data_IF_415410818084
#
_entry.id   IF_415410818084
#
_cell.length_a   1.000
_cell.length_b   1.000
_cell.length_c   1.000
_cell.angle_alpha   90.00
_cell.angle_beta   90.00
_cell.angle_gamma   90.00
#
_symmetry.space_group_name_H-M   'P 1'
#
loop_
_entity.id
_entity.type
_entity.pdbx_description
1 polymer ?
#
# COMPACT_ATOMS: atom_id res chain seq x y z
N UNK A 1 12.84 0.80 1.77
CA UNK A 1 13.67 -0.20 2.24
C UNK A 1 14.35 0.62 3.58
N UNK A 2 15.41 1.73 2.94
CA UNK A 2 16.02 2.65 3.61
C UNK A 2 15.28 3.11 4.96
N UNK A 3 14.09 3.41 4.78
CA UNK A 3 13.64 3.64 6.08
C UNK A 3 13.42 2.92 7.29
N UNK A 4 13.07 1.61 6.34
CA UNK A 4 12.80 0.38 7.90
C UNK A 4 14.28 -0.04 7.79
N UNK A 5 15.41 -0.01 7.45
CA UNK A 5 16.97 -0.37 7.77
C UNK A 5 17.42 0.56 8.65
N UNK A 6 16.65 2.03 8.75
CA UNK A 6 17.12 3.25 9.53
C UNK A 6 16.48 3.17 11.01
N UNK A 7 15.11 2.46 10.64
CA UNK A 7 13.96 2.78 12.22
C UNK A 7 15.00 0.77 12.70
N UNK A 8 15.10 0.18 12.14
CA UNK A 8 15.60 -1.31 12.73
C UNK A 8 16.73 -1.31 13.29
N UNK A 9 18.10 0.28 12.90
CA UNK A 9 19.21 0.30 13.47
C UNK A 9 19.06 1.31 14.86
N UNK A 10 17.82 2.11 14.76
CA UNK A 10 17.50 3.18 15.45
C UNK A 10 16.82 2.39 16.75
N UNK A 11 16.05 1.51 16.99
CA UNK A 11 14.94 0.83 17.59
C UNK A 11 14.80 -0.63 17.42
N UNK A 12 14.69 -1.29 18.55
CA UNK A 12 14.48 -2.42 18.86
C UNK A 12 14.06 -3.24 17.95
N UNK A 13 14.65 -4.16 16.83
CA UNK A 13 14.13 -5.33 16.13
C UNK A 13 12.99 -5.75 16.66
N UNK A 14 12.51 -6.09 17.28
CA UNK A 14 10.85 -7.12 17.92
C UNK A 14 10.01 -5.80 17.69
N UNK A 15 10.15 -4.78 18.39
CA UNK A 15 9.47 -3.86 18.42
C UNK A 15 9.13 -3.14 16.50
N UNK A 16 9.78 -2.77 15.92
CA UNK A 16 9.98 -2.54 14.41
C UNK A 16 9.08 -3.80 13.18
N UNK A 17 9.70 -5.14 14.37
CA UNK A 17 8.71 -6.03 13.69
C UNK A 17 7.06 -6.12 14.01
N UNK A 18 7.02 -6.26 15.40
CA UNK A 18 5.85 -6.27 15.79
C UNK A 18 4.72 -5.10 15.05
N UNK A 19 5.27 -3.83 15.47
CA UNK A 19 4.30 -2.58 14.38
C UNK A 19 4.33 -2.77 12.94
N UNK A 20 5.39 -3.17 12.87
CA UNK A 20 4.82 -3.92 11.27
C UNK A 20 4.22 -4.83 10.45
N UNK A 21 3.99 -6.16 11.35
CA UNK A 21 3.24 -6.79 11.34
C UNK A 21 1.81 -6.60 11.86
N UNK A 22 1.77 -6.21 12.33
CA UNK A 22 0.13 -5.25 12.86
C UNK A 22 -0.53 -4.07 12.61
N UNK A 23 0.39 -3.23 11.80
CA UNK A 23 0.10 -2.21 10.86
C UNK A 23 -0.31 -2.80 9.49
N UNK A 24 0.08 -3.84 9.13
CA UNK A 24 0.00 -4.76 7.83
C UNK A 24 -1.21 -5.62 8.12
N UNK A 25 -1.35 -6.39 9.07
CA UNK A 25 -2.35 -7.31 9.08
C UNK A 25 -3.58 -6.01 9.36
N UNK A 26 -3.59 -4.79 10.19
CA UNK A 26 -4.82 -3.92 10.00
C UNK A 26 -5.03 -3.52 8.88
N UNK A 27 -4.10 -3.27 7.93
CA UNK A 27 -4.14 -2.61 6.47
C UNK A 27 -4.99 -3.59 5.11
N UNK A 28 -4.48 -5.04 5.41
CA UNK A 28 -4.47 -5.61 4.75
C UNK A 28 -5.87 -6.28 4.98
N UNK A 29 -6.50 -6.89 5.85
CA UNK A 29 -7.68 -7.10 6.01
C UNK A 29 -8.84 -6.33 5.99
N UNK A 30 -8.99 -5.17 5.72
CA UNK A 30 -9.93 -4.49 4.83
C UNK A 30 -9.71 -4.64 3.49
N UNK A 31 -8.56 -4.30 3.31
CA UNK A 31 -7.93 -4.15 1.47
C UNK A 31 -8.75 -5.88 0.87
N UNK A 32 -8.52 -6.98 1.70
CA UNK A 32 -9.20 -8.32 1.21
C UNK A 32 -10.49 -8.12 1.40
N UNK A 33 -10.70 -8.19 2.56
CA UNK A 33 -12.33 -8.07 2.35
C UNK A 33 -13.62 -7.03 1.75
N UNK A 34 -12.77 -5.97 1.85
CA UNK A 34 -13.38 -5.18 0.97
C UNK A 34 -13.56 -5.17 -0.60
N UNK A 35 -12.54 -5.57 -1.12
CA UNK A 35 -11.93 -6.09 -2.62
C UNK A 35 -13.01 -7.10 -3.07
N UNK A 36 -12.80 -8.11 -1.67
CA UNK A 36 -13.64 -9.89 -2.25
C UNK A 36 -15.19 -9.06 -2.67
N UNK A 37 -15.74 -8.27 -1.41
CA UNK A 37 -16.75 -8.14 -1.56
C UNK A 37 -17.43 -7.19 -2.92
N UNK A 38 -15.99 -6.08 -3.28
CA UNK A 38 -16.80 -4.79 -4.26
C UNK A 38 -16.26 -5.74 -5.90
N UNK A 39 -15.78 -6.83 -5.61
CA UNK A 39 -15.48 -7.73 -6.85
C UNK A 39 -17.09 -8.49 -7.60
N UNK A 40 -17.85 -8.52 -6.35
CA UNK A 40 -19.04 -8.67 -7.13
C UNK A 40 -19.89 -7.50 -7.88
N UNK A 41 -19.64 -6.31 -7.58
CA UNK A 41 -19.85 -5.08 -8.16
C UNK A 41 -19.37 -4.06 -9.26
N UNK A 42 -18.16 -4.25 -9.41
CA UNK A 42 -17.03 -3.83 -10.08
C UNK A 42 -16.07 -5.04 -11.37
N UNK A 43 -16.08 -4.83 -12.68
CA UNK A 43 -15.38 -5.59 -13.44
C UNK A 43 -13.86 -5.54 -12.99
N UNK A 44 -13.16 -6.38 -13.63
CA UNK A 44 -11.74 -6.47 -13.51
C UNK A 44 -11.16 -5.54 -14.63
N UNK A 45 -11.68 -5.16 -15.35
CA UNK A 45 -11.14 -4.17 -17.06
C UNK A 45 -11.58 -3.03 -16.00
N UNK A 46 -12.51 -2.57 -14.98
CA UNK A 46 -12.43 -1.20 -14.64
C UNK A 46 -11.55 -0.98 -13.27
N UNK A 47 -10.99 -2.09 -12.92
CA UNK A 47 -10.12 -2.55 -11.49
C UNK A 47 -8.93 -2.08 -12.14
N UNK A 48 -8.38 -2.56 -13.26
CA UNK A 48 -7.26 -2.32 -14.41
C UNK A 48 -7.28 -0.97 -14.79
N UNK A 49 -8.33 -0.16 -15.34
CA UNK A 49 -8.11 0.87 -15.93
C UNK A 49 -7.82 2.15 -14.50
N UNK A 50 -8.36 1.88 -13.38
CA UNK A 50 -8.31 2.61 -12.23
C UNK A 50 -7.06 2.20 -11.70
N UNK A 51 -6.34 1.64 -11.87
CA UNK A 51 -5.47 0.84 -11.64
C UNK A 51 -3.98 1.92 -12.33
N UNK A 52 -4.08 1.50 -13.67
CA UNK A 52 -3.07 2.28 -14.53
C UNK A 52 -3.35 3.84 -14.86
N UNK A 53 -4.62 4.35 -14.27
CA UNK A 53 -4.66 5.59 -14.42
C UNK A 53 -3.76 6.41 -13.27
N UNK A 54 -4.60 5.57 -11.86
CA UNK A 54 -3.55 5.58 -10.44
C UNK A 54 -2.25 5.96 -10.49
N UNK A 55 -1.51 5.11 -11.33
CA UNK A 55 -0.23 4.62 -11.53
C UNK A 55 0.72 6.04 -12.38
N UNK A 56 -0.03 6.32 -13.61
CA UNK A 56 -0.15 7.42 -14.67
C UNK A 56 -0.31 8.83 -14.20
N UNK A 57 -1.15 8.98 -12.45
CA UNK A 57 -1.17 9.71 -12.19
C UNK A 57 -0.16 10.29 -10.94
N UNK A 58 0.54 9.37 -10.46
CA UNK A 58 1.61 9.14 -9.22
C UNK A 58 2.99 9.73 -10.17
N UNK A 59 3.09 9.03 -11.85
CA UNK A 59 4.09 9.04 -11.91
C UNK A 59 4.16 10.85 -12.76
N UNK A 60 3.24 11.02 -12.93
CA UNK A 60 3.22 12.92 -13.36
C UNK A 60 3.45 13.85 -12.39
N UNK A 61 2.92 13.26 -10.56
CA UNK A 61 3.33 14.17 -9.67
C UNK A 61 4.21 13.85 -9.33
N UNK A 62 5.32 12.70 -9.45
CA UNK A 62 6.45 12.45 -9.03
C UNK A 62 7.46 13.50 -9.91
N UNK A 63 7.12 13.47 -11.35
CA UNK A 63 8.00 14.21 -12.17
C UNK A 63 8.00 15.86 -11.99
N UNK A 64 7.33 16.36 -11.33
CA UNK A 64 6.64 17.92 -10.80
C UNK A 64 7.34 17.57 -9.00
N UNK A 65 7.82 16.50 -8.85
CA UNK A 65 8.37 16.68 -7.57
C UNK A 65 7.61 16.89 -6.08
N UNK A 66 6.40 16.17 -6.42
CA UNK A 66 5.05 16.20 -5.36
C UNK A 66 5.22 15.18 -4.36
N UNK A 67 6.38 14.21 -4.93
CA UNK A 67 6.68 13.14 -4.07
C UNK A 67 8.16 12.85 -4.29
#
# INVERSE_FOLDING_TARGET
>A
MLATIVLGAAQSPWGVASVAIAGHLVATSPAILGGAFLANYISEKLVGYLGGVLFLVFDVATLFGVF
#
